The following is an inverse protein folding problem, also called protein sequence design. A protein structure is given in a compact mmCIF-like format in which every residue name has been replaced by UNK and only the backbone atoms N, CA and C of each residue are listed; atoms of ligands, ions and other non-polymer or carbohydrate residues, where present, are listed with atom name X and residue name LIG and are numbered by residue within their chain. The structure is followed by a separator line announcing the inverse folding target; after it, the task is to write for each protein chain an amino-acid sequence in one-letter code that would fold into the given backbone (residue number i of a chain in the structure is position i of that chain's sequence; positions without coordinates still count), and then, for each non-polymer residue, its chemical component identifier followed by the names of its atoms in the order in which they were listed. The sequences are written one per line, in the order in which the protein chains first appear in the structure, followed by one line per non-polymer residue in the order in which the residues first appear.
data_IF_987084874461
#
_entry.id   IF_987084874461
#
_cell.length_a   1.000
_cell.length_b   1.000
_cell.length_c   1.000
_cell.angle_alpha   90.00
_cell.angle_beta   90.00
_cell.angle_gamma   90.00
#
_symmetry.space_group_name_H-M   'P 1'
#
loop_
_entity.id
_entity.type
_entity.pdbx_description
1 polymer ?
#
# COMPACT_ATOMS: atom_id res chain seq x y z
N UNK A 1 1.93 -18.33 9.55
CA UNK A 1 0.86 -17.31 9.17
C UNK A 1 1.93 -16.25 8.89
N UNK A 2 1.25 -15.91 7.23
CA UNK A 2 2.37 -14.76 6.76
C UNK A 2 2.33 -13.71 7.10
N UNK A 3 3.13 -12.90 7.71
CA UNK A 3 3.10 -11.33 8.70
C UNK A 3 3.15 -10.74 6.95
N UNK A 4 2.02 -9.01 7.35
CA UNK A 4 2.31 -8.42 6.29
C UNK A 4 1.37 -8.72 5.23
N UNK A 5 1.24 -9.12 4.46
CA UNK A 5 -0.03 -9.36 3.56
C UNK A 5 -1.32 -8.83 4.31
N UNK A 6 -2.23 -8.16 3.82
CA UNK A 6 -3.59 -7.94 3.89
C UNK A 6 -4.15 -8.64 3.11
N UNK A 7 -4.10 -10.07 3.47
CA UNK A 7 -5.28 -10.89 2.83
C UNK A 7 -6.72 -11.17 3.06
N UNK A 8 -7.63 -9.13 2.48
CA UNK A 8 -8.42 -9.82 2.97
C UNK A 8 -9.36 -10.20 1.11
N UNK A 9 -9.44 -11.74 1.10
CA UNK A 9 -9.75 -12.32 -0.21
C UNK A 9 -10.91 -12.09 -1.04
N UNK A 10 -11.20 -10.43 -0.17
CA UNK A 10 -12.62 -10.21 -1.20
C UNK A 10 -12.77 -9.40 -2.55
N UNK A 11 -11.16 -9.33 -3.20
CA UNK A 11 -10.79 -8.73 -4.39
C UNK A 11 -10.52 -9.46 -5.39
N UNK A 12 -10.51 -9.90 -6.80
CA UNK A 12 -10.35 -10.76 -7.91
C UNK A 12 -9.00 -10.30 -7.92
N UNK A 13 -7.74 -8.70 -7.32
CA UNK A 13 -6.67 -9.05 -7.54
C UNK A 13 -6.45 -9.63 -6.58
N UNK A 14 -6.36 -9.99 -5.42
CA UNK A 14 -5.83 -10.79 -4.82
C UNK A 14 -6.02 -12.10 -4.86
N UNK A 15 -7.27 -12.65 -5.23
CA UNK A 15 -7.19 -13.98 -5.98
C UNK A 15 -5.86 -14.49 -6.89
N UNK A 16 -5.99 -13.61 -8.07
CA UNK A 16 -5.12 -13.84 -8.66
C UNK A 16 -3.73 -13.75 -9.02
N UNK A 17 -3.04 -12.64 -7.66
CA UNK A 17 -1.71 -12.92 -6.93
C UNK A 17 -1.73 -14.24 -6.44
N UNK A 18 -2.36 -14.33 -5.38
CA UNK A 18 -2.61 -16.03 -4.92
C UNK A 18 -1.99 -17.19 -5.71
N UNK A 19 -3.25 -16.87 -6.85
CA UNK A 19 -2.87 -17.77 -7.96
C UNK A 19 -1.68 -18.21 -8.59
N UNK A 20 -1.10 -16.76 -8.89
CA UNK A 20 0.32 -16.55 -9.55
C UNK A 20 1.36 -17.59 -9.00
N UNK A 21 1.52 -17.23 -7.45
CA UNK A 21 2.76 -17.95 -6.89
C UNK A 21 2.22 -19.23 -6.46
N UNK A 22 1.07 -19.95 -6.37
CA UNK A 22 0.11 -21.05 -6.23
C UNK A 22 0.55 -22.51 -7.48
N UNK A 23 -0.09 -21.72 -8.60
CA UNK A 23 -0.34 -22.69 -9.85
C UNK A 23 0.87 -22.94 -10.38
N UNK A 24 2.20 -22.49 -10.40
CA UNK A 24 3.49 -22.76 -10.88
C UNK A 24 4.21 -23.89 -10.38
N UNK A 25 3.70 -23.98 -8.43
CA UNK A 25 4.03 -25.09 -7.39
C UNK A 25 3.21 -26.27 -7.71
N UNK A 26 2.40 -26.65 -7.92
CA UNK A 26 1.18 -27.43 -8.71
C UNK A 26 2.08 -28.40 -9.14
N UNK A 27 1.81 -29.45 -10.13
CA UNK A 27 2.86 -30.31 -10.42
C UNK A 27 2.85 -30.01 -11.80
N UNK A 28 3.61 -29.41 -12.48
CA UNK A 28 4.10 -29.01 -13.92
C UNK A 28 3.46 -27.58 -14.72
N UNK A 29 2.46 -27.25 -14.12
CA UNK A 29 2.06 -25.90 -14.41
C UNK A 29 3.18 -24.70 -15.07
N UNK A 30 3.30 -24.82 -16.53
CA UNK A 30 4.30 -22.98 -16.84
C UNK A 30 3.91 -22.20 -16.51
N UNK A 31 5.14 -21.06 -16.64
CA UNK A 31 4.38 -19.59 -16.74
C UNK A 31 3.45 -19.18 -17.52
N UNK A 32 3.17 -19.85 -18.96
CA UNK A 32 2.18 -19.27 -19.72
C UNK A 32 1.04 -20.05 -19.51
N UNK A 33 0.81 -21.30 -18.62
CA UNK A 33 -0.37 -22.14 -18.52
C UNK A 33 -0.84 -21.23 -17.38
N UNK A 34 -0.19 -20.95 -16.28
CA UNK A 34 -0.61 -19.77 -15.25
C UNK A 34 -0.77 -18.48 -15.54
N UNK A 35 -0.30 -17.67 -16.88
CA UNK A 35 -0.83 -16.99 -16.78
C UNK A 35 -2.05 -16.52 -18.04
N UNK A 36 -2.18 -17.58 -18.37
CA UNK A 36 -3.44 -17.92 -19.36
C UNK A 36 -4.57 -17.99 -18.03
N UNK A 37 -4.34 -19.41 -17.28
CA UNK A 37 -5.51 -19.18 -16.11
C UNK A 37 -6.03 -17.99 -15.58
N UNK A 38 -4.98 -17.70 -15.32
CA UNK A 38 -5.37 -16.18 -14.70
C UNK A 38 -5.50 -14.70 -15.21
N UNK A 39 -5.56 -15.47 -16.71
CA UNK A 39 -5.91 -14.06 -17.82
C UNK A 39 -4.68 -12.73 -17.39
N UNK A 40 -3.54 -12.66 -17.46
CA UNK A 40 -2.61 -11.69 -17.34
C UNK A 40 -1.51 -12.54 -18.20
N UNK A 41 -0.73 -11.51 -18.61
CA UNK A 41 0.67 -11.61 -19.54
C UNK A 41 1.72 -12.67 -18.75
N UNK A 42 2.41 -12.93 -19.58
CA UNK A 42 3.31 -13.82 -18.72
C UNK A 42 4.95 -13.21 -18.00
N UNK A 43 4.90 -11.49 -18.51
CA UNK A 43 5.48 -11.10 -17.41
C UNK A 43 4.93 -10.21 -16.67
N UNK A 44 3.88 -10.26 -16.48
CA UNK A 44 3.01 -9.77 -15.34
C UNK A 44 3.01 -11.06 -14.31
N UNK A 45 2.49 -12.17 -14.87
CA UNK A 45 3.06 -13.78 -13.67
C UNK A 45 4.23 -13.59 -13.38
N UNK A 46 4.76 -13.55 -13.89
CA UNK A 46 6.68 -13.50 -13.46
C UNK A 46 6.60 -12.21 -12.28
N UNK A 47 6.58 -11.40 -12.70
CA UNK A 47 6.56 -9.81 -11.91
C UNK A 47 6.45 -10.49 -10.38
N UNK A 48 4.35 -10.49 -10.21
CA UNK A 48 3.77 -11.03 -9.39
C UNK A 48 4.37 -12.00 -8.49
N UNK A 49 5.11 -13.22 -9.00
CA UNK A 49 5.79 -14.53 -8.48
C UNK A 49 6.85 -13.46 -7.60
N UNK A 50 7.86 -12.77 -8.54
CA UNK A 50 8.66 -12.02 -8.23
C UNK A 50 8.90 -11.26 -6.53
N UNK A 51 7.86 -10.48 -6.92
CA UNK A 51 7.39 -9.32 -5.92
C UNK A 51 7.10 -10.04 -4.61
N UNK A 52 5.80 -10.99 -4.52
CA UNK A 52 6.00 -12.14 -3.61
C UNK A 52 7.42 -12.99 -2.82
N UNK A 53 8.29 -13.13 -3.43
CA UNK A 53 9.09 -14.04 -3.42
C UNK A 53 10.15 -12.46 -2.53
N UNK A 54 10.45 -11.76 -2.69
CA UNK A 54 10.96 -9.98 -2.37
C UNK A 54 10.26 -9.93 -1.02
N UNK A 55 8.95 -10.24 -1.42
CA UNK A 55 8.36 -9.65 0.27
C UNK A 55 8.55 -10.62 1.25
N UNK A 56 8.34 -11.64 1.01
CA UNK A 56 8.49 -12.94 1.62
C UNK A 56 9.85 -12.99 2.03
N UNK A 57 11.21 -12.45 1.54
CA UNK A 57 12.33 -12.76 1.94
C UNK A 57 12.66 -11.27 2.86
N UNK A 58 11.88 -10.38 3.37
CA UNK A 58 12.36 -8.64 3.66
C UNK A 58 12.77 -8.27 2.60
N UNK A 59 13.31 -8.57 1.39
CA UNK A 59 13.91 -7.19 0.43
C UNK A 59 13.22 -6.20 0.10
N UNK A 60 12.06 -6.19 -0.16
CA UNK A 60 10.68 -5.55 -0.48
C UNK A 60 10.00 -5.53 0.36
N UNK A 61 9.47 -3.99 0.83
CA UNK A 61 8.10 -3.57 1.42
C UNK A 61 6.74 -4.53 0.97
N UNK A 62 5.70 -4.62 1.91
CA UNK A 62 4.78 -5.21 0.98
C UNK A 62 4.04 -4.06 0.79
N UNK A 63 3.08 -3.93 -0.66
CA UNK A 63 2.23 -2.97 -1.00
C UNK A 63 1.37 -2.70 -0.90
N UNK A 64 1.84 -0.70 -0.09
CA UNK A 64 0.72 -0.57 0.67
C UNK A 64 -0.78 -0.53 0.28
N UNK A 65 -2.19 -0.32 1.15
CA UNK A 65 -3.18 -0.16 0.58
C UNK A 65 -3.31 1.42 -0.27
N UNK A 66 -4.09 1.61 -0.88
CA UNK A 66 -4.47 3.45 -1.82
C UNK A 66 -4.79 4.12 -0.41
N UNK A 67 -5.36 3.77 0.75
CA UNK A 67 -5.75 4.40 2.01
C UNK A 67 -4.48 4.55 3.00
N UNK A 68 -3.58 3.43 2.44
CA UNK A 68 -2.32 3.83 3.39
C UNK A 68 -1.29 4.39 2.45
N UNK A 69 -1.53 4.90 1.75
CA UNK A 69 -0.46 6.16 0.48
C UNK A 69 -0.22 7.57 1.02
N UNK A 70 1.25 7.68 1.47
CA UNK A 70 1.31 8.95 2.14
C UNK A 70 2.64 9.56 1.38
N UNK A 71 1.92 9.51 -0.07
CA UNK A 71 2.65 10.33 -0.87
C UNK A 71 3.11 11.26 -0.75
N UNK A 72 4.45 11.71 -0.85
CA UNK A 72 4.93 13.06 -0.58
C UNK A 72 4.41 14.23 0.75
N UNK A 73 4.15 13.24 1.58
CA UNK A 73 3.80 13.58 3.44
C UNK A 73 5.14 13.79 3.26
N UNK A 74 5.46 15.09 3.86
CA UNK A 74 6.98 15.50 4.11
C UNK A 74 6.84 15.32 6.16
N UNK A 75 5.61 15.53 6.94
CA UNK A 75 5.77 15.75 8.16
C UNK A 75 5.21 13.70 8.28
N UNK A 76 5.73 13.45 9.55
CA UNK A 76 5.00 12.13 10.39
C UNK A 76 3.78 12.63 11.08
N UNK A 77 2.93 11.22 11.07
CA UNK A 77 1.44 11.86 11.68
C UNK A 77 1.40 12.64 13.28
N UNK A 78 2.58 12.18 14.15
CA UNK A 78 2.72 12.83 15.16
C UNK A 78 2.94 14.30 15.02
N UNK A 79 3.92 14.91 14.30
CA UNK A 79 4.16 15.87 13.57
C UNK A 79 2.65 16.78 13.27
N UNK A 80 2.06 16.48 11.98
CA UNK A 80 1.42 16.91 11.21
C UNK A 80 -0.20 16.89 12.94
N UNK A 81 -0.37 16.14 13.96
CA UNK A 81 -1.02 16.12 15.22
C UNK A 81 -0.86 17.48 15.99
N UNK A 82 -0.02 17.76 15.95
CA UNK A 82 0.76 18.52 16.87
C UNK A 82 0.42 19.97 15.97
N UNK A 83 0.80 19.91 14.79
CA UNK A 83 0.13 21.42 14.57
C UNK A 83 -1.13 21.54 14.81
N UNK A 84 -1.97 20.85 13.81
CA UNK A 84 -3.58 20.32 14.13
C UNK A 84 -3.56 20.74 15.70
N UNK A 85 -3.86 20.15 16.68
CA UNK A 85 -3.47 20.35 18.03
C UNK A 85 -3.78 22.38 18.42
N UNK A 86 -2.47 23.09 17.93
CA UNK A 86 -2.24 24.45 18.24
C UNK A 86 -3.52 24.92 17.67
N UNK A 87 -3.79 24.70 16.10
CA UNK A 87 -5.07 25.57 15.82
C UNK A 87 -5.94 25.11 15.85
N UNK A 88 -6.35 23.87 16.19
CA UNK A 88 -8.06 23.21 16.80
C UNK A 88 -8.27 23.94 18.13
N UNK A 89 -7.25 24.47 19.07
CA UNK A 89 -7.59 24.90 20.24
C UNK A 89 -8.22 26.47 20.11
N UNK A 90 -8.18 26.59 19.07
CA UNK A 90 -8.35 27.96 18.42
C UNK A 90 -9.99 28.00 17.72
N UNK A 91 -10.06 26.92 16.91
CA UNK A 91 -11.35 26.58 16.39
C UNK A 91 -12.68 25.92 17.79
N UNK A 92 -12.65 25.51 18.49
CA UNK A 92 -12.97 25.01 19.64
C UNK A 92 -13.80 26.09 20.27
N UNK A 93 -13.57 27.23 20.34
CA UNK A 93 -13.78 28.46 20.66
C UNK A 93 -14.67 28.94 20.19
N UNK A 94 -15.51 28.10 18.89
CA UNK A 94 -16.14 28.87 18.08
C UNK A 94 -15.44 29.72 16.63
N UNK A 95 -13.93 29.33 16.53
CA UNK A 95 -13.42 30.26 15.70
C UNK A 95 -13.03 29.20 14.71
N UNK A 96 -13.07 29.87 13.04
CA UNK A 96 -12.69 29.41 11.80
C UNK A 96 -11.29 28.87 11.48
N UNK A 97 -11.23 27.54 10.93
CA UNK A 97 -9.98 27.27 10.68
C UNK A 97 -9.36 27.78 9.12
N UNK A 98 -8.06 28.66 9.38
CA UNK A 98 -8.24 29.03 7.71
C UNK A 98 -7.55 27.91 6.96
N UNK A 99 -7.57 26.93 6.00
CA UNK A 99 -7.18 25.93 5.73
C UNK A 99 -5.32 26.24 5.16
N UNK A 100 -5.16 28.07 4.14
CA UNK A 100 -4.18 27.93 2.98
C UNK A 100 -2.78 27.89 3.80
N UNK A 101 -2.88 29.17 5.34
CA UNK A 101 -1.76 29.22 6.38
C UNK A 101 -1.63 27.67 6.94
N UNK A 102 -2.42 26.80 6.86
CA UNK A 102 -1.94 25.45 7.80
C UNK A 102 -1.33 24.51 6.98
N UNK A 103 -1.73 24.54 5.49
CA UNK A 103 -1.01 23.52 4.95
C UNK A 103 0.30 24.35 4.43
N UNK A 104 0.77 25.44 4.78
CA UNK A 104 2.10 25.94 4.82
C UNK A 104 2.78 25.36 6.02
N UNK A 105 2.33 25.39 6.81
CA UNK A 105 2.98 24.61 8.02
C UNK A 105 3.26 23.32 7.62
N UNK A 106 2.24 22.42 7.54
CA UNK A 106 2.80 21.66 7.43
C UNK A 106 3.30 20.98 6.19
N UNK A 107 3.64 21.65 5.24
CA UNK A 107 4.55 21.51 4.10
C UNK A 107 5.98 22.25 4.61
N UNK A 108 6.17 22.93 5.19
CA UNK A 108 7.63 22.98 6.06
C UNK A 108 8.13 22.06 6.20
N UNK A 109 9.49 22.24 5.24
CA UNK A 109 10.25 21.24 5.50
C UNK A 109 11.21 21.37 6.44
N UNK A 110 11.94 20.85 7.91
CA UNK A 110 12.87 20.70 8.76
C UNK A 110 14.33 21.16 8.16
#
# INVERSE_FOLDING_TARGET
MLPGIPMHYRTIQCFRKAQAVLLPLEPGMSLEETAKAIGRSIRWTCSMRTRYCRVARCEEEAPRTKRALRNRAIATLEQEAQILDEVLAGAARGGVVVVPPLKEKIEERP
#
